data_IF_492846962505
#
_entry.id   IF_492846962505
#
_cell.length_a   1.000
_cell.length_b   1.000
_cell.length_c   1.000
_cell.angle_alpha   90.00
_cell.angle_beta   90.00
_cell.angle_gamma   90.00
#
_symmetry.space_group_name_H-M   'P 1'
#
loop_
_entity.id
_entity.type
_entity.pdbx_description
1 polymer ?
#
# COMPACT_ATOMS: atom_id res chain seq x y z
N UNK A 1 -6.36 -21.73 -30.56
CA UNK A 1 -5.09 -22.29 -29.69
C UNK A 1 -5.85 -22.35 -28.07
N UNK A 2 -5.69 -22.93 -27.58
CA UNK A 2 -6.05 -22.76 -26.07
C UNK A 2 -5.15 -22.43 -25.18
N UNK A 3 -4.50 -21.51 -24.89
CA UNK A 3 -3.00 -21.42 -24.19
C UNK A 3 -2.87 -20.97 -22.70
N UNK A 4 -3.70 -22.46 -22.05
CA UNK A 4 -3.71 -22.31 -20.60
C UNK A 4 -2.26 -23.48 -20.34
N UNK A 5 -0.78 -22.73 -20.34
CA UNK A 5 -0.43 -23.91 -19.77
C UNK A 5 -0.23 -23.75 -17.97
N UNK A 6 -0.31 -25.05 -17.51
CA UNK A 6 -0.47 -24.75 -16.04
C UNK A 6 1.00 -24.37 -15.40
N UNK A 7 0.19 -23.30 -14.73
CA UNK A 7 0.95 -22.37 -13.57
C UNK A 7 1.78 -23.61 -12.81
N UNK A 8 3.41 -23.71 -13.17
CA UNK A 8 4.40 -23.88 -12.46
C UNK A 8 3.94 -24.07 -10.50
N UNK A 9 3.72 -25.04 -9.99
CA UNK A 9 3.25 -25.26 -8.78
C UNK A 9 4.65 -24.70 -7.71
N UNK A 10 5.95 -24.69 -8.36
CA UNK A 10 7.17 -24.07 -7.63
C UNK A 10 6.50 -22.72 -7.64
N UNK A 11 6.46 -22.00 -8.97
CA UNK A 11 6.74 -20.57 -9.25
C UNK A 11 5.25 -19.93 -8.31
N UNK A 12 4.20 -20.79 -7.87
CA UNK A 12 3.37 -20.39 -7.36
C UNK A 12 4.06 -20.68 -5.76
N UNK A 13 4.30 -21.29 -5.02
CA UNK A 13 4.66 -21.27 -4.23
C UNK A 13 5.83 -20.29 -3.80
N UNK A 14 6.55 -20.01 -4.35
CA UNK A 14 7.56 -18.89 -4.63
C UNK A 14 6.74 -17.41 -4.67
N UNK A 15 5.65 -16.96 -5.52
CA UNK A 15 4.93 -15.99 -4.98
C UNK A 15 4.54 -16.07 -3.88
N UNK A 16 3.78 -17.17 -2.79
CA UNK A 16 3.28 -17.24 -2.07
C UNK A 16 4.06 -16.80 -0.88
N UNK A 17 5.45 -17.04 -0.81
CA UNK A 17 6.71 -16.67 0.12
C UNK A 17 6.91 -15.34 -0.34
N UNK A 18 7.02 -14.97 -1.65
CA UNK A 18 6.94 -12.98 -1.65
C UNK A 18 5.82 -12.18 -1.51
N UNK A 19 4.81 -13.01 -1.52
CA UNK A 19 3.38 -11.99 -0.95
C UNK A 19 3.66 -12.07 0.45
N UNK A 20 3.87 -12.97 1.46
CA UNK A 20 4.20 -13.16 2.54
C UNK A 20 4.86 -11.87 3.06
N UNK A 21 5.72 -12.15 2.49
CA UNK A 21 7.08 -11.10 3.25
C UNK A 21 6.88 -9.86 2.89
N UNK A 22 6.61 -9.30 1.01
CA UNK A 22 5.87 -8.15 1.28
C UNK A 22 4.76 -7.35 2.29
N UNK A 23 3.82 -8.45 2.27
CA UNK A 23 2.61 -8.03 3.04
C UNK A 23 2.93 -7.57 4.85
N UNK A 24 3.93 -8.38 5.03
CA UNK A 24 4.74 -8.13 6.68
C UNK A 24 5.05 -6.75 6.67
N UNK A 25 6.11 -6.43 5.63
CA UNK A 25 6.76 -5.18 5.06
C UNK A 25 5.73 -3.78 5.09
N UNK A 26 4.80 -4.21 4.23
CA UNK A 26 3.88 -3.39 4.37
C UNK A 26 2.73 -2.95 5.60
N UNK A 27 2.39 -3.73 5.91
CA UNK A 27 1.79 -4.03 7.22
C UNK A 27 2.95 -2.80 8.39
N UNK A 28 3.86 -3.38 8.38
CA UNK A 28 5.05 -2.54 9.32
C UNK A 28 5.15 -0.96 8.91
N UNK A 29 5.01 -0.56 7.37
CA UNK A 29 5.21 0.45 6.93
C UNK A 29 4.33 1.41 7.39
N UNK A 30 2.88 0.78 7.06
CA UNK A 30 1.62 1.66 7.20
C UNK A 30 1.65 1.95 8.94
N UNK A 31 1.61 0.88 9.78
CA UNK A 31 1.84 0.76 11.63
C UNK A 31 2.77 2.46 11.52
N UNK A 32 3.98 2.37 11.27
CA UNK A 32 5.06 3.55 11.19
C UNK A 32 4.77 4.65 10.89
N UNK A 33 4.22 4.25 9.75
CA UNK A 33 3.42 5.95 9.42
C UNK A 33 2.17 6.31 9.97
N UNK A 34 1.59 5.86 10.67
CA UNK A 34 0.60 6.28 11.50
C UNK A 34 1.15 6.89 12.89
N UNK A 35 2.14 5.83 13.82
CA UNK A 35 3.15 6.42 14.38
C UNK A 35 3.60 7.82 14.43
N UNK A 36 3.85 8.28 13.00
CA UNK A 36 4.57 9.18 12.85
C UNK A 36 3.43 10.55 12.38
N UNK A 37 2.71 10.39 12.18
CA UNK A 37 1.68 10.87 11.98
C UNK A 37 1.54 11.57 9.87
N UNK A 38 2.24 10.29 9.55
CA UNK A 38 2.42 10.38 8.24
C UNK A 38 1.03 9.57 7.55
N UNK A 39 0.66 9.84 6.22
CA UNK A 39 -1.08 9.45 5.51
C UNK A 39 -0.18 8.12 4.95
N UNK A 40 -1.04 7.14 4.80
CA UNK A 40 -0.93 6.10 4.12
C UNK A 40 -1.82 5.85 2.99
N UNK A 41 -0.78 5.53 1.40
CA UNK A 41 -1.61 5.31 0.82
C UNK A 41 -1.92 4.12 0.25
N UNK A 42 -2.99 4.17 -0.55
CA UNK A 42 -3.63 2.94 -0.99
C UNK A 42 -4.12 2.73 -2.46
N UNK A 43 -4.21 1.82 -3.16
CA UNK A 43 -4.55 1.81 -4.35
C UNK A 43 -5.57 0.64 -4.74
N UNK A 44 -6.76 1.55 -4.68
CA UNK A 44 -8.04 0.52 -5.11
C UNK A 44 -8.70 0.80 -6.49
N UNK A 45 -8.68 -0.58 -7.29
CA UNK A 45 -9.31 -0.02 -8.63
C UNK A 45 -9.01 0.79 -9.68
N UNK A 46 -7.61 1.23 -9.47
CA UNK A 46 -6.67 2.09 -10.25
C UNK A 46 -6.93 3.73 -9.43
N UNK A 47 -7.58 3.66 -8.80
CA UNK A 47 -7.99 5.11 -7.82
C UNK A 47 -7.13 5.30 -6.73
N UNK A 48 -6.31 6.40 -6.00
CA UNK A 48 -5.35 6.50 -4.86
C UNK A 48 -6.61 6.93 -3.89
N UNK A 49 -6.87 6.48 -2.84
CA UNK A 49 -6.97 6.49 -1.40
C UNK A 49 -6.08 6.72 -0.41
N UNK A 50 -6.00 7.56 0.49
CA UNK A 50 -5.34 7.93 1.71
C UNK A 50 -5.90 7.93 2.94
N UNK A 51 -5.11 7.55 3.82
CA UNK A 51 -5.55 8.03 5.43
C UNK A 51 -4.73 8.74 6.20
N UNK A 52 -5.65 9.52 6.53
CA UNK A 52 -4.87 10.22 6.86
C UNK A 52 -4.96 9.92 8.66
N UNK A 53 -3.63 10.94 9.76
CA UNK A 53 -3.63 10.02 11.18
C UNK A 53 -4.82 10.39 11.91
N UNK A 54 -5.77 10.71 11.63
CA UNK A 54 -7.04 10.94 12.41
C UNK A 54 -7.71 9.72 11.90
N UNK A 55 -7.79 8.69 11.37
CA UNK A 55 -8.62 7.87 10.42
C UNK A 55 -9.36 7.39 9.43
N UNK A 56 -9.36 9.26 8.89
CA UNK A 56 -10.00 9.22 7.83
C UNK A 56 -9.81 8.83 6.26
N UNK A 57 -10.45 8.18 5.32
CA UNK A 57 -10.13 8.11 4.38
C UNK A 57 -10.84 9.54 3.12
N UNK A 58 -9.72 9.68 2.40
CA UNK A 58 -9.73 10.65 1.50
C UNK A 58 -9.35 10.04 -0.02
N UNK A 59 -9.84 11.01 -1.04
CA UNK A 59 -8.94 10.96 -2.61
C UNK A 59 -7.96 12.27 -2.48
N UNK A 60 -8.15 13.50 -1.76
CA UNK A 60 -7.45 14.26 -1.53
C UNK A 60 -6.55 14.09 -1.32
N UNK A 61 -5.39 14.42 -2.26
CA UNK A 61 -3.79 14.22 -1.50
C UNK A 61 -3.25 15.25 -0.91
N UNK A 62 -2.75 14.36 -0.07
CA UNK A 62 -2.18 15.09 1.26
C UNK A 62 -1.06 15.86 1.13
N UNK A 63 0.21 15.50 0.07
CA UNK A 63 1.36 15.39 -0.16
C UNK A 63 1.23 16.79 -0.87
N UNK A 64 0.23 17.24 -1.69
CA UNK A 64 0.34 18.17 -3.06
C UNK A 64 0.23 19.16 -2.26
N UNK A 65 1.90 19.92 -1.85
CA UNK A 65 2.31 21.20 -1.71
C UNK A 65 1.35 22.50 -0.83
N UNK A 66 0.05 22.11 -0.74
CA UNK A 66 -0.04 23.92 -0.08
C UNK A 66 -1.08 23.58 1.50
N UNK A 67 -0.93 22.31 1.87
CA UNK A 67 -1.63 22.34 2.89
C UNK A 67 -1.02 21.51 4.00
N UNK A 68 0.40 21.33 4.00
CA UNK A 68 1.37 20.39 4.70
C UNK A 68 1.74 21.52 5.63
N UNK A 69 1.82 21.33 7.05
CA UNK A 69 2.28 22.28 8.03
C UNK A 69 4.18 21.88 7.94
N UNK A 70 4.79 22.98 7.38
CA UNK A 70 5.94 22.91 7.41
C UNK A 70 6.23 22.88 9.02
N UNK A 71 7.14 21.54 9.69
CA UNK A 71 7.49 21.56 10.72
C UNK A 71 8.79 22.34 10.85
N UNK A 72 8.80 23.57 11.39
CA UNK A 72 10.05 24.06 11.67
C UNK A 72 10.93 23.45 12.91
#
# INVERSE_FOLDING_TARGET
>A
MNTQQPLDIQAYLQATVLKRIGNRAVRKALEENRRLGIPNVYSHNGELYYELPNGKITQKDPFNNRDMPRVE
#
